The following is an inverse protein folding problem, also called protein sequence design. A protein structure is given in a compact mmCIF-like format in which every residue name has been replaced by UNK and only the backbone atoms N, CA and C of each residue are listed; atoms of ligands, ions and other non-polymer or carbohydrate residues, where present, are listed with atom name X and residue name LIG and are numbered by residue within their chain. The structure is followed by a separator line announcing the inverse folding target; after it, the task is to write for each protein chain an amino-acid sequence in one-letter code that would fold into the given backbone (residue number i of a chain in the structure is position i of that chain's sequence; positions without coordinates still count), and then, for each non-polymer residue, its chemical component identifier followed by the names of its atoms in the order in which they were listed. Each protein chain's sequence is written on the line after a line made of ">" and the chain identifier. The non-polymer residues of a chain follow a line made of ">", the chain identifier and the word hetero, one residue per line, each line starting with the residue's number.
data_IF_491100744770
#
_entry.id   IF_491100744770
#
_cell.length_a   1.000
_cell.length_b   1.000
_cell.length_c   1.000
_cell.angle_alpha   90.00
_cell.angle_beta   90.00
_cell.angle_gamma   90.00
#
_symmetry.space_group_name_H-M   'P 1'
#
loop_
_entity.id
_entity.type
_entity.pdbx_description
1 polymer ?
#
# COMPACT_ATOMS: atom_id res chain seq x y z
N UNK A 1 -5.70 -11.69 -15.09
CA UNK A 1 -4.51 -10.59 -14.27
C UNK A 1 -5.64 -10.20 -13.17
N UNK A 2 -5.03 -10.44 -12.06
CA UNK A 2 -5.71 -9.63 -10.89
C UNK A 2 -4.88 -8.17 -10.81
N UNK A 3 -5.72 -7.22 -11.09
CA UNK A 3 -5.03 -6.09 -11.32
C UNK A 3 -4.80 -5.49 -10.20
N UNK A 4 -3.99 -4.32 -9.37
CA UNK A 4 -3.91 -3.62 -8.32
C UNK A 4 -3.26 -2.56 -8.80
N UNK A 5 -4.51 -1.35 -8.47
CA UNK A 5 -4.88 -0.32 -8.61
C UNK A 5 -3.95 0.45 -7.22
N UNK A 6 -2.99 1.56 -7.35
CA UNK A 6 -2.23 2.66 -6.36
C UNK A 6 -2.74 4.22 -6.95
N UNK A 7 -2.99 4.98 -6.60
CA UNK A 7 -4.38 6.41 -6.26
C UNK A 7 -3.54 7.36 -5.34
N UNK A 8 -2.35 7.85 -5.61
CA UNK A 8 -2.66 8.79 -4.69
C UNK A 8 -3.30 10.25 -4.42
N UNK A 9 -3.64 10.73 -3.35
CA UNK A 9 -4.19 11.80 -3.12
C UNK A 9 -3.71 12.60 -1.90
N UNK A 10 -3.34 14.02 -2.95
CA UNK A 10 -2.17 14.84 -2.31
C UNK A 10 -2.88 15.48 -1.12
N UNK A 11 -4.52 15.73 -1.33
CA UNK A 11 -5.13 16.46 -0.81
C UNK A 11 -4.70 15.83 0.82
N UNK A 12 -4.87 15.12 1.23
CA UNK A 12 -5.08 14.17 2.27
C UNK A 12 -4.05 13.32 3.21
N UNK A 13 -2.46 13.28 1.95
CA UNK A 13 -1.39 12.88 2.27
C UNK A 13 -1.31 10.99 2.26
N UNK A 14 -2.79 10.65 1.73
CA UNK A 14 -2.85 9.32 1.42
C UNK A 14 -3.41 8.78 0.13
N UNK A 15 -2.89 7.60 0.12
CA UNK A 15 -3.01 6.91 -1.47
C UNK A 15 -4.14 5.69 -1.11
N UNK A 16 -5.62 5.42 -1.80
CA UNK A 16 -6.48 4.69 -2.19
C UNK A 16 -5.57 3.70 -3.41
N UNK A 17 -5.92 2.35 -2.20
CA UNK A 17 -5.69 0.98 -2.48
C UNK A 17 -6.93 0.55 -3.13
N UNK A 18 -6.75 -0.31 -4.35
CA UNK A 18 -7.99 -1.43 -4.91
C UNK A 18 -7.24 -2.38 -5.94
N UNK A 19 -8.01 -3.17 -5.07
CA UNK A 19 -7.79 -4.96 -6.12
C UNK A 19 -9.03 -4.94 -7.23
N UNK A 20 -9.07 -5.87 -8.30
CA UNK A 20 -10.16 -6.41 -8.96
C UNK A 20 -10.88 -7.44 -7.95
N UNK A 21 -10.13 -7.88 -7.20
CA UNK A 21 -10.68 -9.72 -6.75
C UNK A 21 -10.92 -9.05 -5.21
N UNK A 22 -11.08 -7.75 -4.84
CA UNK A 22 -11.01 -7.18 -3.22
C UNK A 22 -10.41 -7.58 -2.44
N UNK A 23 -9.03 -8.11 -2.77
CA UNK A 23 -7.95 -8.69 -1.82
C UNK A 23 -7.53 -7.18 -1.05
N UNK A 24 -7.70 -6.32 -1.29
CA UNK A 24 -7.43 -5.10 -0.24
C UNK A 24 -8.11 -5.17 0.81
N UNK A 25 -9.57 -5.64 0.87
CA UNK A 25 -10.25 -5.65 2.29
C UNK A 25 -10.03 -7.19 2.87
N UNK A 26 -9.04 -7.61 2.58
CA UNK A 26 -8.64 -8.51 3.40
C UNK A 26 -7.77 -8.34 4.53
N UNK A 27 -6.61 -7.43 3.41
CA UNK A 27 -5.76 -7.24 4.31
C UNK A 27 -4.46 -6.60 3.89
N UNK A 28 -3.47 -5.61 3.88
CA UNK A 28 -2.57 -5.35 3.22
C UNK A 28 -1.41 -4.63 4.31
N UNK A 29 -0.10 -4.85 3.57
CA UNK A 29 0.87 -4.33 4.30
C UNK A 29 2.30 -4.12 4.03
N UNK A 30 2.97 -3.14 4.75
CA UNK A 30 4.06 -2.15 3.81
C UNK A 30 5.31 -2.29 4.75
N UNK A 31 6.11 -2.83 3.74
CA UNK A 31 6.98 -2.87 4.12
C UNK A 31 8.66 -1.71 3.86
N UNK A 32 9.51 -1.39 5.02
CA UNK A 32 10.63 -0.72 4.21
C UNK A 32 11.58 -1.25 3.80
N UNK A 33 12.40 -0.37 2.86
CA UNK A 33 13.58 -1.14 2.54
C UNK A 33 14.42 -1.74 2.96
N UNK A 34 14.45 -2.25 4.43
CA UNK A 34 15.03 -3.69 5.10
C UNK A 34 14.08 -4.55 5.37
N UNK A 35 12.81 -4.62 5.18
CA UNK A 35 12.11 -5.65 5.09
C UNK A 35 11.22 -5.37 6.40
N UNK A 36 10.95 -4.67 7.27
CA UNK A 36 10.82 -4.47 8.37
C UNK A 36 9.03 -3.50 8.13
N UNK A 37 8.43 -4.51 8.53
CA UNK A 37 7.01 -4.47 8.93
C UNK A 37 6.73 -2.71 9.28
N UNK A 38 6.29 -1.72 8.53
CA UNK A 38 6.19 -0.60 9.34
C UNK A 38 4.78 -0.10 9.04
N UNK A 39 3.70 -0.22 8.03
CA UNK A 39 2.22 -0.40 8.35
C UNK A 39 1.62 -1.55 7.77
N UNK A 40 0.74 -1.58 8.37
CA UNK A 40 -0.59 -2.31 8.11
C UNK A 40 -2.07 -2.16 8.08
N UNK A 41 -2.70 -2.45 7.46
CA UNK A 41 -4.66 -1.81 7.29
C UNK A 41 -5.06 -2.86 6.52
N UNK A 42 -6.81 -2.50 6.01
CA UNK A 42 -7.40 -3.33 5.71
C UNK A 42 -8.63 -2.08 4.72
N UNK A 43 -8.98 -2.50 3.26
CA UNK A 43 -9.51 -1.41 3.04
C UNK A 43 -8.93 -0.70 2.07
N UNK A 44 -9.39 0.36 1.77
CA UNK A 44 -8.84 1.41 0.31
C UNK A 44 -7.80 2.70 0.71
N UNK A 45 -7.60 2.66 2.38
CA UNK A 45 -7.08 3.95 2.75
C UNK A 45 -5.73 3.00 2.97
N UNK A 46 -4.62 3.86 2.29
CA UNK A 46 -3.36 3.84 2.55
C UNK A 46 -2.93 5.05 3.26
N UNK A 47 -2.66 5.31 4.58
CA UNK A 47 -2.20 6.53 4.67
C UNK A 47 -0.56 6.49 5.22
N UNK A 48 0.17 6.56 4.39
CA UNK A 48 1.70 6.95 4.55
C UNK A 48 1.89 8.05 5.47
N UNK A 49 1.59 8.81 6.04
CA UNK A 49 1.44 10.44 6.28
C UNK A 49 2.87 10.60 7.62
N UNK A 50 2.72 9.49 8.49
CA UNK A 50 4.09 9.18 9.56
C UNK A 50 5.09 8.33 9.27
N UNK A 51 5.43 7.78 7.76
CA UNK A 51 6.35 7.13 7.19
C UNK A 51 7.59 7.96 7.17
N UNK A 52 8.74 7.02 7.17
CA UNK A 52 9.99 7.75 7.07
C UNK A 52 9.61 7.95 4.94
N UNK A 53 10.08 8.74 4.50
CA UNK A 53 10.04 9.17 3.19
C UNK A 53 11.32 8.03 2.41
N UNK A 54 10.68 7.57 1.36
CA UNK A 54 11.32 6.30 0.17
C UNK A 54 10.61 5.53 -0.37
N UNK A 55 11.47 4.40 -0.42
CA UNK A 55 11.15 3.14 -1.46
C UNK A 55 10.25 2.28 -0.18
N UNK A 56 9.15 1.57 -0.49
CA UNK A 56 8.46 0.45 0.39
C UNK A 56 7.81 -0.32 -0.60
N UNK A 57 7.57 -1.79 0.59
CA UNK A 57 6.91 -2.58 -0.54
C UNK A 57 5.92 -2.76 0.14
N UNK A 58 4.50 -2.98 -0.67
CA UNK A 58 2.81 -3.18 -0.26
C UNK A 58 2.62 -4.54 -0.82
N UNK A 59 2.30 -5.00 0.05
CA UNK A 59 1.89 -6.70 -0.35
C UNK A 59 1.14 -6.59 -0.19
N UNK A 60 0.26 -7.23 -0.36
CA UNK A 60 -1.44 -7.58 -0.80
C UNK A 60 -1.76 -9.17 -1.12
N UNK A 61 -2.61 -10.04 0.27
CA UNK A 61 -2.86 -11.33 -0.44
C UNK A 61 -3.20 -11.73 -1.81
N UNK A 62 -2.22 -12.81 -2.01
CA UNK A 62 -2.68 -13.33 -3.79
C UNK A 62 -2.41 -12.73 -4.93
N UNK A 63 -1.48 -11.61 -4.72
CA UNK A 63 -0.96 -10.44 -5.99
C UNK A 63 0.51 -10.48 -5.55
N UNK A 64 0.99 -9.92 -7.09
CA UNK A 64 2.80 -9.35 -6.74
C UNK A 64 2.93 -8.74 -5.97
N UNK A 65 3.54 -8.26 -5.33
CA UNK A 65 4.54 -7.28 -4.20
C UNK A 65 4.50 -5.68 -5.17
N UNK A 66 3.93 -4.85 -4.90
CA UNK A 66 4.55 -3.41 -5.54
C UNK A 66 5.07 -3.12 -4.57
N UNK A 67 6.13 -1.58 -5.74
CA UNK A 67 6.82 -0.47 -5.04
C UNK A 67 6.19 0.78 -4.65
N UNK A 68 6.38 1.40 -3.58
CA UNK A 68 5.22 2.45 -3.27
C UNK A 68 6.61 3.86 -2.92
N UNK A 69 6.49 4.82 -3.66
CA UNK A 69 7.09 5.74 -2.94
C UNK A 69 6.75 6.69 -2.13
N UNK A 70 6.92 6.77 -0.92
CA UNK A 70 6.44 7.62 0.15
C UNK A 70 7.14 8.79 -0.18
N UNK A 71 6.58 10.36 -0.27
CA UNK A 71 7.56 11.72 -0.06
C UNK A 71 7.50 12.00 0.90
#
# INVERSE_FOLDING_TARGET
>A
DAGVLLYPNPVVGQSALWTSDQAHLQGWTLMDASGKLVLEGKGPSLDGAQLSPGMHVLNIPGHAPLKVLIR
#
